data_IF_222303196030
#
_entry.id   IF_222303196030
#
_cell.length_a   1.000
_cell.length_b   1.000
_cell.length_c   1.000
_cell.angle_alpha   90.00
_cell.angle_beta   90.00
_cell.angle_gamma   90.00
#
_symmetry.space_group_name_H-M   'P 1'
#
loop_
_entity.id
_entity.type
_entity.pdbx_description
1 polymer ?
#
# COMPACT_ATOMS: atom_id res chain seq x y z
N UNK A 1 34.36 -12.30 17.41
CA UNK A 1 34.08 -11.12 17.10
C UNK A 1 32.53 -11.25 16.70
N UNK A 2 31.52 -11.26 17.67
CA UNK A 2 30.05 -11.06 17.60
C UNK A 2 29.65 -10.38 16.67
N UNK A 3 29.48 -10.02 15.55
CA UNK A 3 28.57 -9.08 14.41
C UNK A 3 26.94 -9.57 14.89
N UNK A 4 26.68 -8.71 16.20
CA UNK A 4 25.70 -8.25 16.14
C UNK A 4 24.68 -7.56 15.38
N UNK A 5 24.04 -8.57 14.71
CA UNK A 5 23.28 -7.43 13.35
C UNK A 5 22.06 -7.01 14.73
N UNK A 6 22.20 -5.04 14.20
CA UNK A 6 21.18 -4.48 15.61
C UNK A 6 19.67 -5.43 15.26
N UNK A 7 18.98 -5.43 15.74
CA UNK A 7 17.06 -6.09 15.52
C UNK A 7 16.51 -4.91 15.25
N UNK A 8 16.66 -3.89 14.72
CA UNK A 8 16.29 -2.81 14.56
C UNK A 8 16.14 -2.20 13.20
N UNK A 9 16.96 -2.53 12.31
CA UNK A 9 17.25 -2.00 10.69
C UNK A 9 16.12 -2.50 9.55
N UNK A 10 14.91 -3.12 10.16
CA UNK A 10 13.80 -3.51 9.54
C UNK A 10 13.00 -2.08 9.41
N UNK A 11 13.56 -0.76 9.25
CA UNK A 11 12.86 0.42 8.88
C UNK A 11 12.12 0.58 7.81
N UNK A 12 10.92 0.06 7.64
CA UNK A 12 9.82 0.28 6.95
C UNK A 12 9.86 1.38 5.74
N UNK A 13 10.60 1.31 4.84
CA UNK A 13 11.04 2.29 3.93
C UNK A 13 9.41 2.81 3.97
N UNK A 14 9.56 3.90 3.68
CA UNK A 14 8.05 4.94 3.33
C UNK A 14 7.86 5.05 1.68
N UNK A 15 7.08 4.83 1.03
CA UNK A 15 6.40 5.56 -0.04
C UNK A 15 6.71 7.16 -0.44
N UNK A 16 7.34 7.53 -1.25
CA UNK A 16 7.27 8.51 -1.84
C UNK A 16 5.99 8.60 -2.66
N UNK A 17 4.99 9.14 -2.28
CA UNK A 17 3.39 9.40 -3.33
C UNK A 17 4.10 10.36 -4.36
N UNK A 18 4.37 10.11 -5.63
CA UNK A 18 4.00 10.93 -6.52
C UNK A 18 2.92 11.29 -7.36
N UNK A 19 2.63 12.24 -8.22
CA UNK A 19 1.48 12.90 -8.92
C UNK A 19 1.04 11.70 -10.28
N UNK A 20 1.39 10.68 -10.54
CA UNK A 20 1.30 9.41 -11.00
C UNK A 20 0.95 8.62 -10.10
N UNK A 21 1.24 8.15 -8.97
CA UNK A 21 0.75 7.17 -7.74
C UNK A 21 -0.37 7.85 -7.66
N UNK A 22 -0.43 9.00 -7.54
CA UNK A 22 -1.74 9.70 -6.83
C UNK A 22 -3.27 9.29 -7.36
N UNK A 23 -2.55 10.00 -9.12
CA UNK A 23 -3.66 9.69 -10.07
C UNK A 23 -3.86 8.07 -10.11
N UNK A 24 -3.29 6.98 -10.44
CA UNK A 24 -3.73 6.04 -10.42
C UNK A 24 -4.47 5.17 -8.71
N UNK A 25 -3.87 6.06 -7.99
CA UNK A 25 -4.75 5.52 -7.10
C UNK A 25 -6.06 5.69 -7.05
N UNK A 26 -6.64 7.10 -7.38
CA UNK A 26 -7.60 7.90 -7.76
C UNK A 26 -8.67 6.94 -8.60
N UNK A 27 -7.63 6.47 -10.16
CA UNK A 27 -8.76 5.86 -10.39
C UNK A 27 -8.93 4.48 -10.19
N UNK A 28 -8.57 3.80 -9.25
CA UNK A 28 -8.72 2.41 -8.60
C UNK A 28 -9.80 2.48 -7.40
N UNK A 29 -9.64 3.39 -6.82
CA UNK A 29 -10.87 4.03 -5.85
C UNK A 29 -11.72 3.92 -6.51
N UNK A 30 -11.95 5.06 -7.58
CA UNK A 30 -13.24 5.11 -8.43
C UNK A 30 -13.84 3.57 -9.04
N UNK A 31 -12.79 2.79 -9.83
CA UNK A 31 -13.52 1.40 -10.45
C UNK A 31 -13.99 0.86 -9.49
N UNK A 32 -13.12 0.40 -8.18
CA UNK A 32 -13.89 -0.59 -7.07
C UNK A 32 -15.17 0.22 -6.23
N UNK A 33 -15.31 1.62 -6.35
CA UNK A 33 -16.38 1.89 -6.02
C UNK A 33 -17.72 2.03 -6.64
N UNK A 34 -17.47 1.97 -8.13
CA UNK A 34 -18.50 1.46 -9.48
C UNK A 34 -18.83 0.07 -9.21
N UNK A 35 -17.63 -0.86 -8.50
CA UNK A 35 -17.99 -2.03 -9.00
C UNK A 35 -18.41 -2.56 -7.55
N UNK A 36 -18.86 -1.63 -6.40
CA UNK A 36 -19.62 -2.16 -5.21
C UNK A 36 -18.57 -2.89 -4.00
N UNK A 37 -17.21 -3.03 -4.59
CA UNK A 37 -15.74 -3.45 -3.80
C UNK A 37 -15.75 -3.11 -2.57
N UNK A 38 -15.22 -3.00 -1.91
CA UNK A 38 -14.65 -2.62 -0.02
C UNK A 38 -13.29 -1.60 -0.92
N UNK A 39 -13.24 -0.71 -0.47
CA UNK A 39 -11.90 0.12 -1.38
C UNK A 39 -10.47 0.15 -0.02
N UNK A 40 -9.94 -0.55 -0.22
CA UNK A 40 -8.04 -0.68 0.83
C UNK A 40 -8.31 0.88 1.32
N UNK A 41 -7.77 1.11 2.78
CA UNK A 41 -7.55 2.25 3.32
C UNK A 41 -6.26 2.91 2.91
N UNK A 42 -5.17 2.22 2.43
CA UNK A 42 -3.92 2.31 1.81
C UNK A 42 -4.34 2.51 0.21
N UNK A 43 -5.18 2.31 -0.42
CA UNK A 43 -5.21 2.84 -1.55
C UNK A 43 -5.83 4.59 -1.26
N UNK A 44 -6.97 5.18 -0.65
CA UNK A 44 -7.51 5.79 0.03
C UNK A 44 -6.12 7.01 0.38
N UNK A 45 -5.48 6.27 0.93
CA UNK A 45 -4.02 7.58 1.67
C UNK A 45 -3.67 7.64 0.80
N UNK A 46 -3.01 6.58 -0.39
CA UNK A 46 -2.01 7.31 -1.70
C UNK A 46 -2.76 7.98 -2.52
N UNK A 47 -4.67 7.73 -2.67
CA UNK A 47 -4.96 8.76 -3.41
C UNK A 47 -5.07 10.66 -2.56
N UNK A 48 -4.99 10.55 -1.30
CA UNK A 48 -5.06 12.14 -0.51
C UNK A 48 -3.55 11.93 -0.59
N UNK A 49 -2.68 11.55 -1.15
CA UNK A 49 -1.18 12.02 -1.48
C UNK A 49 0.16 11.59 0.21
N UNK A 50 -0.99 10.99 0.89
CA UNK A 50 0.10 10.44 2.36
C UNK A 50 0.84 9.14 1.81
N UNK A 51 1.64 9.40 2.24
CA UNK A 51 2.54 8.08 2.23
C UNK A 51 2.07 6.88 2.54
N UNK A 52 2.57 5.92 2.38
CA UNK A 52 2.21 4.42 2.97
C UNK A 52 3.47 3.39 3.30
N UNK A 53 3.63 2.60 4.04
CA UNK A 53 4.93 1.76 4.02
C UNK A 53 5.26 1.36 2.40
N UNK A 54 6.25 0.64 2.79
CA UNK A 54 6.46 -0.16 1.59
C UNK A 54 5.65 -1.72 1.07
N UNK A 55 5.30 -1.84 2.76
CA UNK A 55 5.16 -3.33 3.15
C UNK A 55 3.61 -3.46 2.68
N UNK A 56 3.02 -2.09 2.92
CA UNK A 56 1.40 -1.95 2.56
C UNK A 56 1.53 -1.75 1.25
N UNK A 57 2.31 -0.95 0.15
CA UNK A 57 2.05 -0.79 -1.03
C UNK A 57 2.23 -2.64 -1.66
N UNK A 58 3.40 -3.36 -1.26
CA UNK A 58 3.50 -4.78 -1.79
C UNK A 58 2.50 -5.55 -1.96
N UNK A 59 1.79 -5.15 -0.17
CA UNK A 59 0.30 -6.31 -0.07
C UNK A 59 -0.76 -5.25 -1.07
N UNK A 60 -0.68 -4.19 -1.32
CA UNK A 60 -2.00 -3.63 -2.61
C UNK A 60 -1.35 -3.51 -3.27
N UNK A 61 -0.31 -4.24 -4.11
CA UNK A 61 0.04 -4.45 -5.71
C UNK A 61 -0.32 -6.21 -5.37
N UNK A 62 -0.52 -6.96 -4.50
CA UNK A 62 -0.83 -8.28 -4.68
C UNK A 62 -1.93 -8.73 -4.65
N UNK A 63 -3.12 -8.04 -3.72
CA UNK A 63 -4.33 -7.86 -3.71
C UNK A 63 -4.99 -7.57 -4.85
N UNK A 64 -4.39 -6.41 -5.43
CA UNK A 64 -5.24 -6.53 -7.01
C UNK A 64 -4.78 -6.96 -8.13
N UNK A 65 -3.68 -7.92 -7.98
CA UNK A 65 -3.29 -8.77 -8.87
C UNK A 65 -3.77 -10.33 -8.48
N UNK A 66 -4.10 -11.05 -7.48
CA UNK A 66 -4.80 -11.97 -7.07
C UNK A 66 -5.69 -11.50 -5.94
N UNK A 67 -7.22 -11.21 -5.61
CA UNK A 67 -7.95 -10.74 -4.83
C UNK A 67 -7.43 -11.80 -3.38
N UNK A 68 -7.42 -11.72 -2.33
CA UNK A 68 -7.35 -12.99 -1.32
C UNK A 68 -7.61 -12.62 -0.47
N UNK A 69 -8.62 -13.44 0.08
CA UNK A 69 -9.52 -13.12 1.65
C UNK A 69 -8.39 -12.38 2.62
N UNK A 70 -8.92 -10.95 2.84
CA UNK A 70 -9.14 -10.17 4.14
C UNK A 70 -7.80 -10.32 4.56
N UNK A 71 -6.64 -8.91 4.44
CA UNK A 71 -5.09 -9.33 5.33
C UNK A 71 -5.58 -9.26 6.84
N UNK A 72 -4.67 -10.29 7.68
CA UNK A 72 -5.06 -10.36 8.97
C UNK A 72 -4.43 -9.48 9.90
N UNK A 73 -4.45 -8.40 9.57
CA UNK A 73 -3.04 -6.91 10.22
C UNK A 73 -4.09 -5.76 10.40
#
# INVERSE_FOLDING_TARGET
MDSAIPPHAFMAAMLIVTPELQRWASEAVASLGAAGHQVPADLVLLRDGCAVSQFRWLWLVDEVRAPRRACPF
#
